data_IF_567341134014
#
_entry.id   IF_567341134014
#
_cell.length_a   1.000
_cell.length_b   1.000
_cell.length_c   1.000
_cell.angle_alpha   90.00
_cell.angle_beta   90.00
_cell.angle_gamma   90.00
#
_symmetry.space_group_name_H-M   'P 1'
#
loop_
_entity.id
_entity.type
_entity.pdbx_description
1 polymer ?
#
# COMPACT_ATOMS: atom_id res chain seq x y z
N UNK A 1 3.27 26.92 23.38
CA UNK A 1 2.54 26.64 22.10
C UNK A 1 2.32 25.76 21.59
N UNK A 2 1.48 24.77 21.63
CA UNK A 2 0.85 23.24 20.89
C UNK A 2 0.88 23.68 19.51
N UNK A 3 2.46 23.01 19.32
CA UNK A 3 2.96 22.66 17.40
C UNK A 3 1.97 21.36 17.40
N UNK A 4 1.22 21.51 16.26
CA UNK A 4 0.50 19.90 15.48
C UNK A 4 1.84 19.18 14.76
N UNK A 5 1.26 17.60 15.23
CA UNK A 5 2.10 16.88 14.93
C UNK A 5 2.40 16.67 13.53
N UNK A 6 1.59 17.29 12.83
CA UNK A 6 1.86 16.79 11.05
C UNK A 6 1.15 18.53 10.30
N UNK A 7 1.47 18.32 9.04
CA UNK A 7 1.31 19.66 8.47
C UNK A 7 0.23 19.20 7.19
N UNK A 8 -0.85 19.11 6.72
CA UNK A 8 -1.00 19.20 5.31
C UNK A 8 -0.95 20.23 4.57
N UNK A 9 -0.62 19.92 3.21
CA UNK A 9 -0.61 20.96 2.59
C UNK A 9 -2.09 21.34 1.68
N UNK A 10 -2.49 22.45 1.38
CA UNK A 10 -3.61 22.61 1.42
C UNK A 10 -3.77 22.56 -0.68
N UNK A 11 -3.38 22.65 -1.43
CA UNK A 11 -2.84 22.21 -2.99
C UNK A 11 -2.65 20.76 -3.36
N UNK A 12 -1.66 19.92 -2.30
CA UNK A 12 -1.45 18.96 -2.95
C UNK A 12 -2.01 17.76 -1.92
N UNK A 13 -2.85 18.08 -0.59
CA UNK A 13 -3.37 17.20 0.52
C UNK A 13 -2.24 16.05 1.05
N UNK A 14 -1.20 16.18 0.93
CA UNK A 14 0.21 15.75 0.54
C UNK A 14 0.36 16.41 2.75
N UNK A 15 0.86 14.67 3.27
CA UNK A 15 1.39 15.03 4.34
C UNK A 15 2.75 15.55 5.10
N UNK A 16 2.67 16.81 5.84
CA UNK A 16 4.39 16.71 5.89
C UNK A 16 4.11 16.35 8.05
N UNK A 17 5.43 15.84 8.42
CA UNK A 17 5.34 16.16 9.65
C UNK A 17 5.91 17.18 9.69
N UNK A 18 5.39 17.80 10.94
CA UNK A 18 6.12 19.22 11.38
C UNK A 18 6.77 19.00 12.36
N UNK A 19 8.36 18.71 12.32
CA UNK A 19 9.33 18.44 13.32
C UNK A 19 10.73 19.47 12.57
N UNK A 20 11.11 20.10 13.25
CA UNK A 20 12.14 20.81 12.59
C UNK A 20 13.37 19.60 12.46
N UNK A 21 14.13 19.59 11.51
CA UNK A 21 15.41 18.48 10.69
C UNK A 21 16.41 19.09 11.94
N UNK A 22 16.90 20.03 12.31
CA UNK A 22 17.60 20.60 13.35
C UNK A 22 17.65 19.72 14.35
N UNK A 23 16.49 19.51 15.03
CA UNK A 23 16.30 18.39 15.98
C UNK A 23 16.38 16.91 15.87
N UNK A 24 15.57 16.63 14.90
CA UNK A 24 16.00 15.36 14.35
C UNK A 24 17.41 15.05 14.17
N UNK A 25 18.39 16.18 14.33
CA UNK A 25 19.80 15.95 13.77
C UNK A 25 20.25 16.38 15.11
N UNK A 26 20.27 16.88 16.32
CA UNK A 26 20.55 17.17 17.50
C UNK A 26 20.55 15.76 18.22
N UNK A 27 19.02 15.41 18.04
CA UNK A 27 18.58 14.13 19.01
C UNK A 27 19.28 12.67 18.51
N UNK A 28 19.92 12.76 17.11
CA UNK A 28 20.46 11.63 16.40
C UNK A 28 22.32 12.13 17.28
N UNK A 29 22.96 13.35 16.55
CA UNK A 29 23.65 13.40 17.93
C UNK A 29 24.33 13.17 18.45
N UNK A 30 23.31 13.51 19.37
CA UNK A 30 23.19 13.31 21.21
C UNK A 30 23.53 11.70 21.26
N UNK A 31 22.93 10.44 20.62
CA UNK A 31 22.78 9.61 20.73
C UNK A 31 24.29 8.60 20.36
N UNK A 32 24.99 9.55 19.10
CA UNK A 32 26.54 9.28 18.81
C UNK A 32 27.20 9.64 20.59
N UNK A 33 26.83 11.14 20.47
CA UNK A 33 28.10 11.96 21.70
C UNK A 33 27.97 10.64 22.69
N UNK A 34 26.65 10.50 23.60
CA UNK A 34 26.37 9.42 24.82
C UNK A 34 27.62 8.11 24.10
N UNK A 35 27.49 7.28 23.13
CA UNK A 35 28.36 6.19 23.00
C UNK A 35 29.37 6.52 23.11
N UNK A 36 30.10 7.56 22.71
CA UNK A 36 31.31 8.33 22.44
C UNK A 36 32.15 8.17 23.94
N UNK A 37 31.96 8.58 25.12
CA UNK A 37 31.85 8.82 26.40
C UNK A 37 32.55 10.56 26.42
N UNK A 38 32.44 11.34 25.72
CA UNK A 38 32.33 12.77 25.99
C UNK A 38 32.08 13.72 26.86
N UNK A 39 32.40 14.12 27.80
CA UNK A 39 31.52 14.94 28.80
C UNK A 39 31.27 16.24 28.46
N UNK A 40 31.09 16.54 27.16
CA UNK A 40 30.63 17.73 26.46
C UNK A 40 29.37 17.51 26.02
N UNK A 41 28.63 16.95 26.91
CA UNK A 41 27.17 17.37 26.78
C UNK A 41 26.82 18.59 26.92
N UNK A 42 26.43 19.16 25.22
CA UNK A 42 25.96 20.81 26.34
C UNK A 42 24.48 20.74 26.72
N UNK A 43 24.26 21.69 28.05
CA UNK A 43 23.82 21.53 29.17
C UNK A 43 22.62 20.80 28.48
N UNK A 44 21.63 20.20 28.35
CA UNK A 44 20.31 19.69 28.24
C UNK A 44 19.70 19.16 29.51
N UNK A 45 18.40 19.82 29.47
CA UNK A 45 18.20 19.32 30.69
C UNK A 45 17.88 17.59 30.65
N UNK A 46 18.56 16.90 31.66
CA UNK A 46 18.39 15.27 32.12
C UNK A 46 16.52 14.73 31.23
N UNK A 47 15.86 15.42 31.58
CA UNK A 47 14.34 15.16 31.28
C UNK A 47 14.47 14.94 29.45
N UNK A 48 14.82 15.85 29.06
CA UNK A 48 14.57 15.84 27.44
C UNK A 48 15.47 14.76 26.73
N UNK A 49 16.27 14.04 27.53
CA UNK A 49 17.21 12.71 27.04
C UNK A 49 16.10 11.58 27.75
N UNK A 50 15.29 11.58 28.64
CA UNK A 50 14.65 10.33 28.61
C UNK A 50 13.35 10.58 27.50
N UNK A 51 13.14 11.68 27.10
CA UNK A 51 11.64 11.80 26.12
C UNK A 51 12.57 11.67 24.98
N UNK A 52 13.70 11.47 24.92
CA UNK A 52 13.74 11.71 23.32
C UNK A 52 14.25 10.21 22.66
N UNK A 53 14.35 9.30 22.98
CA UNK A 53 13.72 7.58 22.53
C UNK A 53 12.54 7.59 22.43
N UNK A 54 11.33 8.23 22.99
CA UNK A 54 10.05 8.30 22.73
C UNK A 54 9.46 9.19 21.77
N UNK A 55 10.16 10.52 21.37
CA UNK A 55 10.20 11.26 20.57
C UNK A 55 10.72 10.92 18.66
N UNK A 56 11.89 10.20 19.38
CA UNK A 56 12.40 9.85 17.75
C UNK A 56 11.11 8.58 17.31
N UNK A 57 10.67 7.80 18.61
CA UNK A 57 9.83 7.11 17.97
C UNK A 57 8.66 7.64 17.11
N UNK A 58 8.03 8.17 17.70
CA UNK A 58 7.15 9.22 17.58
C UNK A 58 7.23 10.01 16.23
N UNK A 59 8.04 10.29 16.13
CA UNK A 59 9.14 10.55 14.57
C UNK A 59 8.63 9.59 13.46
N UNK A 60 9.92 8.92 13.60
CA UNK A 60 9.91 7.74 13.23
C UNK A 60 8.10 7.04 12.26
N UNK A 61 7.62 6.76 13.73
CA UNK A 61 6.08 6.33 12.98
C UNK A 61 5.14 7.56 12.40
N UNK A 62 5.27 8.34 12.60
CA UNK A 62 4.57 9.79 11.94
C UNK A 62 5.16 9.62 10.19
N UNK A 63 6.57 9.87 10.29
CA UNK A 63 7.36 9.64 8.86
C UNK A 63 6.73 8.57 8.14
N UNK A 64 6.85 7.62 8.75
CA UNK A 64 6.31 6.48 7.87
C UNK A 64 4.69 6.32 7.27
N UNK A 65 3.92 7.34 8.50
CA UNK A 65 2.36 7.39 8.22
C UNK A 65 2.34 8.15 6.97
N UNK A 66 3.24 9.22 6.97
CA UNK A 66 3.53 10.16 6.29
C UNK A 66 4.00 9.45 4.50
N UNK A 67 4.93 9.01 4.35
CA UNK A 67 5.30 7.95 3.02
C UNK A 67 4.35 7.47 2.50
N UNK A 68 3.40 6.44 3.67
CA UNK A 68 2.66 5.68 3.02
C UNK A 68 1.54 6.03 2.38
N UNK A 69 0.88 7.31 3.37
CA UNK A 69 -0.57 8.29 2.48
C UNK A 69 0.09 8.44 1.24
N UNK A 70 1.40 9.49 1.21
CA UNK A 70 1.41 10.39 0.24
C UNK A 70 1.91 8.93 -1.23
N UNK A 71 2.64 7.79 -0.58
CA UNK A 71 2.45 7.30 -1.89
C UNK A 71 0.93 6.29 -2.17
N UNK A 72 0.00 6.44 -1.25
CA UNK A 72 -1.21 6.13 -1.36
C UNK A 72 -2.05 6.42 -2.55
N UNK A 73 -2.06 8.18 -2.12
CA UNK A 73 -2.26 8.95 -3.10
C UNK A 73 -1.95 9.37 -4.80
N UNK A 74 -0.51 8.97 -4.97
CA UNK A 74 0.51 9.21 -6.10
C UNK A 74 -0.14 7.71 -6.95
N UNK A 75 0.09 6.48 -5.82
CA UNK A 75 0.14 5.07 -6.68
C UNK A 75 -1.16 4.65 -7.08
N UNK A 76 -2.12 4.89 -6.55
CA UNK A 76 -3.73 5.04 -6.57
C UNK A 76 -4.05 5.36 -8.16
N UNK A 77 -4.74 3.97 -8.94
CA UNK A 77 -5.41 4.39 -9.87
C UNK A 77 -6.58 4.91 -9.95
N UNK A 78 -6.94 6.07 -11.37
CA UNK A 78 -8.03 6.62 -11.02
C UNK A 78 -9.43 5.66 -11.25
N UNK A 79 -9.45 4.80 -11.23
CA UNK A 79 -10.51 3.56 -10.67
C UNK A 79 -10.89 2.78 -9.58
N UNK A 80 -9.26 3.30 -8.86
CA UNK A 80 -8.76 2.54 -7.46
C UNK A 80 -9.50 3.54 -6.46
N UNK A 81 -9.08 4.92 -6.80
CA UNK A 81 -9.32 5.80 -6.13
C UNK A 81 -10.73 5.85 -5.46
N UNK A 82 -11.76 5.17 -6.11
CA UNK A 82 -13.30 5.76 -5.75
C UNK A 82 -13.91 4.62 -4.77
N UNK A 83 -12.87 3.45 -4.76
CA UNK A 83 -12.82 2.50 -3.89
C UNK A 83 -12.50 2.54 -2.57
N UNK A 84 -11.27 3.60 -2.90
CA UNK A 84 -9.84 3.72 -1.68
C UNK A 84 -11.19 4.71 -0.55
N UNK A 85 -11.63 5.20 -1.04
CA UNK A 85 -11.87 6.59 -0.98
C UNK A 85 -12.99 7.10 0.62
N UNK A 86 -13.71 5.92 1.08
CA UNK A 86 -14.75 5.68 2.02
C UNK A 86 -13.18 5.60 2.92
N UNK A 87 -12.60 4.63 2.77
CA UNK A 87 -10.94 3.85 3.78
C UNK A 87 -10.15 5.22 3.79
N UNK A 88 -9.75 6.03 3.00
CA UNK A 88 -8.92 7.09 3.02
C UNK A 88 -9.84 8.24 3.61
N UNK A 89 -10.89 8.48 4.02
CA UNK A 89 -11.51 9.74 4.63
C UNK A 89 -11.61 9.16 5.38
N UNK A 90 -11.65 7.70 6.60
CA UNK A 90 -11.56 7.25 7.71
C UNK A 90 -9.88 7.72 8.43
N UNK A 91 -8.97 8.04 7.55
CA UNK A 91 -7.48 8.19 7.61
C UNK A 91 -7.57 9.26 7.64
N UNK A 92 -8.31 10.01 7.02
CA UNK A 92 -8.07 11.89 6.79
C UNK A 92 -8.98 12.53 8.13
N UNK A 93 -9.83 11.15 9.10
CA UNK A 93 -10.89 12.05 9.65
C UNK A 93 -9.91 11.81 11.23
N UNK A 94 -8.97 10.55 11.37
CA UNK A 94 -7.94 10.46 11.96
C UNK A 94 -6.66 11.43 12.04
N UNK A 95 -6.12 11.71 10.78
CA UNK A 95 -4.90 12.93 10.50
C UNK A 95 -5.41 13.96 10.92
N UNK A 96 -6.71 14.46 10.79
CA UNK A 96 -7.22 15.90 11.26
C UNK A 96 -7.43 16.11 12.55
N UNK A 97 -7.32 14.55 13.48
CA UNK A 97 -7.53 14.87 14.58
C UNK A 97 -6.28 15.07 15.33
N UNK A 98 -5.37 14.40 14.72
CA UNK A 98 -3.58 14.83 14.82
C UNK A 98 -3.11 15.99 14.49
N UNK A 99 -3.72 16.90 13.83
CA UNK A 99 -3.72 17.66 13.15
C UNK A 99 -4.37 19.50 14.09
N UNK A 100 -5.34 19.01 14.63
CA UNK A 100 -5.99 20.13 15.61
C UNK A 100 -5.87 20.11 17.53
N UNK A 101 -5.28 18.51 17.41
CA UNK A 101 -5.84 18.09 19.05
C UNK A 101 -4.79 17.73 19.59
N UNK A 102 -3.72 17.37 19.06
CA UNK A 102 -2.42 16.61 19.55
C UNK A 102 -1.52 17.08 19.34
N UNK A 103 -1.11 18.24 20.58
CA UNK A 103 0.10 18.35 20.77
C UNK A 103 0.84 17.06 21.54
N UNK A 104 2.61 18.08 21.11
CA UNK A 104 3.79 17.07 21.11
C UNK A 104 3.96 16.50 22.80
N UNK A 105 2.91 17.33 24.24
CA UNK A 105 2.92 17.31 25.28
C UNK A 105 1.95 16.45 25.67
N UNK A 106 0.97 16.12 25.16
CA UNK A 106 0.08 14.66 25.57
C UNK A 106 0.73 13.23 25.58
N UNK A 107 -0.11 12.82 27.02
CA UNK A 107 0.33 11.76 27.61
C UNK A 107 0.26 10.39 26.63
N UNK A 108 -1.13 10.44 25.85
CA UNK A 108 -1.69 9.48 25.24
C UNK A 108 -1.41 9.54 23.67
N UNK A 109 -0.19 10.49 23.56
CA UNK A 109 0.16 10.68 20.91
C UNK A 109 0.27 9.20 21.30
N UNK A 110 1.21 8.20 21.61
CA UNK A 110 1.97 6.76 21.31
C UNK A 110 0.51 6.44 20.78
N UNK A 111 -0.63 5.85 21.04
CA UNK A 111 -1.33 5.13 21.32
C UNK A 111 -2.32 5.20 19.94
N UNK A 112 -2.20 6.73 19.95
CA UNK A 112 -3.13 7.23 18.45
C UNK A 112 -2.14 7.31 17.46
N UNK A 113 -0.73 7.41 17.75
CA UNK A 113 0.24 7.28 16.45
C UNK A 113 0.08 5.69 15.86
N UNK A 114 0.19 4.89 17.06
CA UNK A 114 0.39 3.41 16.56
C UNK A 114 -1.32 3.20 15.92
N UNK A 115 -2.07 3.33 16.56
CA UNK A 115 -3.81 2.94 16.06
C UNK A 115 -3.92 3.74 14.73
N UNK A 116 -3.31 4.58 14.27
CA UNK A 116 -2.92 5.58 12.88
C UNK A 116 -2.10 5.04 11.92
N UNK A 117 -1.09 4.60 12.43
CA UNK A 117 -0.31 4.12 11.85
C UNK A 117 -0.83 1.84 11.26
N UNK A 118 -1.24 1.77 12.39
CA UNK A 118 -2.29 0.13 11.89
C UNK A 118 -3.11 0.39 11.27
N UNK A 119 -3.81 1.33 10.85
CA UNK A 119 -5.19 1.89 9.63
C UNK A 119 -4.32 2.00 8.35
N UNK A 120 -3.34 3.28 8.45
CA UNK A 120 -2.66 3.38 7.04
C UNK A 120 -2.27 1.87 6.56
N UNK A 121 -0.94 1.38 7.20
CA UNK A 121 -0.59 -0.02 6.92
C UNK A 121 -1.69 -0.60 6.44
N UNK A 122 -2.84 -1.19 6.75
CA UNK A 122 -3.71 -2.02 6.65
C UNK A 122 -4.51 -2.02 5.29
N UNK A 123 -4.48 -0.45 5.14
CA UNK A 123 -5.04 0.64 3.63
C UNK A 123 -4.08 0.19 2.75
N UNK A 124 -2.84 0.28 3.07
CA UNK A 124 -1.74 0.05 2.06
C UNK A 124 -1.58 -1.34 1.73
N UNK A 125 -1.65 -2.11 2.54
CA UNK A 125 -1.83 -3.73 2.39
C UNK A 125 -2.61 -3.98 1.61
N UNK A 126 -3.60 -3.95 1.76
CA UNK A 126 -5.21 -4.30 0.96
C UNK A 126 -4.74 -3.60 -0.64
N UNK A 127 -4.51 -2.22 -0.36
CA UNK A 127 -4.36 -2.07 -1.90
C UNK A 127 -2.85 -2.48 -2.51
N UNK A 128 -2.06 -2.98 -1.76
CA UNK A 128 -0.81 -3.76 -2.67
C UNK A 128 -1.00 -4.78 -3.17
N UNK A 129 -1.83 -5.78 -2.21
CA UNK A 129 -2.83 -6.97 -2.09
C UNK A 129 -3.24 -7.17 -3.22
N UNK A 130 -4.24 -6.16 -3.66
CA UNK A 130 -4.90 -5.88 -4.97
C UNK A 130 -4.80 -5.84 -6.54
N UNK A 131 -3.23 -5.04 -6.18
CA UNK A 131 -2.35 -4.85 -7.50
C UNK A 131 -1.51 -5.83 -7.55
N UNK A 132 -0.85 -6.86 -6.67
CA UNK A 132 -0.19 -8.07 -6.63
C UNK A 132 -1.39 -9.30 -7.42
N UNK A 133 -2.68 -9.16 -7.04
CA UNK A 133 -3.35 -10.05 -8.00
C UNK A 133 -3.65 -9.35 -8.91
N UNK A 134 -3.56 -8.30 -9.64
CA UNK A 134 -3.82 -8.06 -11.00
C UNK A 134 -2.63 -8.16 -12.00
N UNK A 135 -1.37 -8.06 -10.88
CA UNK A 135 0.02 -8.42 -11.61
C UNK A 135 -0.24 -10.21 -12.28
N UNK A 136 -0.97 -11.38 -11.10
CA UNK A 136 -1.19 -12.52 -11.31
C UNK A 136 -2.43 -12.76 -12.45
N UNK A 137 -3.12 -11.71 -12.36
CA UNK A 137 -4.16 -11.96 -13.20
C UNK A 137 -3.77 -11.50 -14.93
N UNK A 138 -2.66 -10.60 -15.23
CA UNK A 138 -1.89 -10.15 -16.40
C UNK A 138 -0.86 -11.60 -17.00
N UNK A 139 -0.48 -12.27 -15.70
CA UNK A 139 0.88 -13.15 -16.09
C UNK A 139 -0.19 -14.54 -16.58
N UNK A 140 -1.69 -14.93 -16.00
CA UNK A 140 -2.36 -16.35 -16.32
C UNK A 140 -2.49 -15.80 -17.98
N UNK A 141 -3.11 -14.38 -18.05
CA UNK A 141 -3.79 -13.79 -19.65
C UNK A 141 -2.41 -14.24 -20.57
N UNK A 142 -1.25 -13.83 -19.96
CA UNK A 142 0.30 -14.13 -20.95
C UNK A 142 0.34 -14.81 -21.29
N UNK A 143 0.10 -15.97 -20.16
CA UNK A 143 0.29 -16.99 -20.35
C UNK A 143 -0.66 -18.20 -21.48
N UNK A 144 -1.71 -17.64 -21.70
CA UNK A 144 -2.67 -17.86 -22.53
C UNK A 144 -2.39 -17.34 -24.13
N UNK A 145 -1.87 -16.31 -23.87
CA UNK A 145 -1.09 -15.38 -25.29
C UNK A 145 0.10 -16.27 -25.69
N UNK A 146 0.85 -16.89 -24.97
CA UNK A 146 2.58 -17.48 -25.52
C UNK A 146 2.29 -18.90 -25.86
N UNK A 147 1.36 -19.71 -25.12
CA UNK A 147 0.61 -20.56 -25.75
C UNK A 147 -0.17 -21.14 -27.10
N UNK A 148 0.39 -21.63 -28.14
CA UNK A 148 -0.54 -21.96 -29.08
C UNK A 148 -0.98 -22.98 -28.72
N UNK A 149 -2.51 -23.23 -29.49
CA UNK A 149 -3.37 -24.48 -29.17
C UNK A 149 -2.78 -25.74 -30.14
N UNK A 150 -2.22 -25.47 -31.42
CA UNK A 150 -1.08 -26.76 -31.68
C UNK A 150 0.14 -26.05 -32.14
N UNK A 151 1.25 -26.65 -32.13
CA UNK A 151 2.37 -26.44 -32.26
C UNK A 151 3.13 -27.59 -33.80
N UNK A 152 3.49 -27.23 -34.14
CA UNK A 152 4.68 -27.97 -35.16
C UNK A 152 5.21 -28.50 -34.80
N UNK A 153 4.92 -30.55 -34.92
CA UNK A 153 5.41 -31.43 -34.42
C UNK A 153 7.11 -31.75 -35.52
N UNK A 154 8.10 -31.49 -35.21
CA UNK A 154 9.69 -31.29 -35.94
C UNK A 154 9.76 -32.64 -36.80
N UNK A 155 8.76 -34.00 -36.55
CA UNK A 155 9.12 -35.68 -37.05
C UNK A 155 8.03 -35.74 -37.83
N UNK A 156 6.83 -34.98 -37.95
CA UNK A 156 5.89 -35.36 -39.15
C UNK A 156 6.20 -34.77 -40.19
N UNK A 157 5.89 -35.40 -41.41
CA UNK A 157 5.11 -34.16 -42.68
C UNK A 157 4.27 -33.38 -42.96
N UNK A 158 2.86 -33.45 -41.74
CA UNK A 158 2.28 -32.93 -41.84
C UNK A 158 2.40 -30.86 -40.72
N UNK A 159 2.24 -30.37 -41.69
CA UNK A 159 2.53 -28.76 -41.82
C UNK A 159 2.00 -28.55 -40.12
N UNK A 160 0.73 -29.56 -39.30
CA UNK A 160 0.20 -29.24 -38.02
C UNK A 160 -0.10 -30.53 -37.27
N UNK A 161 0.53 -30.98 -36.03
CA UNK A 161 0.54 -32.17 -35.49
C UNK A 161 -0.78 -32.55 -35.52
N UNK A 162 -1.51 -32.65 -36.20
CA UNK A 162 -3.70 -32.92 -36.01
C UNK A 162 -4.08 -33.92 -35.21
N UNK A 163 -2.82 -35.42 -34.95
CA UNK A 163 -3.05 -36.47 -34.42
C UNK A 163 -4.05 -37.09 -33.27
N UNK A 164 -3.50 -35.62 -31.93
CA UNK A 164 -4.28 -35.74 -31.10
C UNK A 164 -5.16 -34.20 -30.99
N UNK A 165 -5.70 -33.98 -31.59
CA UNK A 165 -6.38 -32.84 -31.88
C UNK A 165 -7.27 -32.44 -31.04
N UNK A 166 -8.11 -33.94 -30.67
CA UNK A 166 -8.75 -34.15 -29.93
C UNK A 166 -8.64 -33.93 -28.00
N UNK A 167 -7.31 -34.31 -27.66
CA UNK A 167 -7.02 -34.57 -26.68
C UNK A 167 -5.98 -32.94 -26.56
N UNK A 168 -5.42 -32.40 -26.94
CA UNK A 168 -4.91 -31.15 -27.27
C UNK A 168 -5.77 -29.78 -26.97
N UNK A 169 -7.27 -29.94 -27.54
CA UNK A 169 -8.17 -29.54 -27.49
C UNK A 169 -8.93 -29.15 -26.32
N UNK A 170 -8.90 -30.43 -25.45
CA UNK A 170 -9.75 -30.58 -23.94
C UNK A 170 -8.39 -30.35 -22.92
N UNK A 171 -7.07 -30.65 -23.41
CA UNK A 171 -6.35 -29.91 -22.25
C UNK A 171 -6.18 -28.49 -22.12
N UNK A 172 -6.59 -28.05 -23.45
CA UNK A 172 -6.16 -26.34 -23.46
C UNK A 172 -7.43 -25.49 -22.71
N UNK A 173 -8.74 -26.29 -23.09
CA UNK A 173 -10.03 -26.47 -22.53
C UNK A 173 -9.85 -26.45 -21.05
N UNK A 174 -9.28 -27.50 -20.58
CA UNK A 174 -9.41 -27.05 -19.18
C UNK A 174 -8.48 -26.60 -18.62
N UNK A 175 -6.92 -26.34 -18.77
CA UNK A 175 -6.15 -25.32 -18.87
C UNK A 175 -6.83 -23.78 -18.57
N UNK A 176 -7.62 -23.33 -19.55
CA UNK A 176 -8.13 -22.19 -19.66
C UNK A 176 -9.87 -22.09 -18.53
N UNK A 177 -10.06 -23.39 -17.97
CA UNK A 177 -11.69 -23.28 -17.42
C UNK A 177 -10.83 -23.24 -15.44
N UNK A 178 -9.84 -23.56 -15.52
CA UNK A 178 -9.11 -23.90 -14.28
C UNK A 178 -8.66 -22.41 -13.97
N UNK A 179 -8.13 -21.75 -14.92
CA UNK A 179 -7.48 -20.56 -15.16
C UNK A 179 -8.45 -19.18 -15.18
N UNK A 180 -9.27 -19.43 -15.86
CA UNK A 180 -10.81 -18.55 -15.43
C UNK A 180 -11.62 -19.07 -13.99
N UNK A 181 -11.21 -20.05 -13.34
CA UNK A 181 -11.57 -20.15 -11.86
C UNK A 181 -10.51 -19.46 -11.04
N UNK A 182 -9.40 -19.38 -11.07
CA UNK A 182 -8.61 -18.85 -10.60
C UNK A 182 -8.54 -17.01 -10.80
N UNK A 183 -9.04 -16.51 -11.82
CA UNK A 183 -9.22 -15.15 -12.11
C UNK A 183 -10.68 -14.90 -11.34
N UNK A 184 -11.33 -15.72 -11.09
CA UNK A 184 -12.69 -15.34 -10.78
C UNK A 184 -12.64 -14.99 -9.30
N UNK A 185 -11.43 -16.36 -8.73
CA UNK A 185 -11.26 -15.84 -7.00
C UNK A 185 -10.52 -15.11 -6.78
N UNK A 186 -9.81 -14.28 -7.37
CA UNK A 186 -8.87 -13.46 -7.63
C UNK A 186 -10.03 -12.21 -7.22
N UNK A 187 -10.79 -12.02 -8.07
CA UNK A 187 -11.46 -10.95 -8.34
C UNK A 187 -12.34 -10.83 -7.24
N UNK A 188 -12.88 -11.66 -6.32
CA UNK A 188 -13.68 -12.30 -4.99
C UNK A 188 -12.73 -11.44 -4.32
N UNK A 189 -11.90 -12.04 -4.07
CA UNK A 189 -10.74 -11.62 -3.16
C UNK A 189 -10.42 -10.25 -3.31
N UNK A 190 -10.11 -9.63 -4.21
CA UNK A 190 -9.87 -8.37 -4.30
C UNK A 190 -11.74 -7.39 -4.31
N UNK A 191 -12.80 -8.09 -4.27
CA UNK A 191 -13.92 -7.06 -3.95
C UNK A 191 -13.97 -7.50 -2.21
N UNK A 192 -13.61 -8.28 -1.76
CA UNK A 192 -13.39 -8.41 -0.03
C UNK A 192 -12.37 -7.57 0.36
N UNK A 193 -11.34 -7.22 0.17
CA UNK A 193 -10.06 -5.97 0.41
C UNK A 193 -10.50 -5.19 0.03
N UNK A 194 -11.49 -4.35 -0.70
CA UNK A 194 -12.17 -3.15 -1.10
C UNK A 194 -13.06 -3.08 -0.16
N UNK A 195 -13.98 -3.92 0.52
CA UNK A 195 -15.01 -4.40 1.38
C UNK A 195 -16.06 -3.61 -0.06
N UNK A 196 -15.85 -3.52 -1.03
CA UNK A 196 -17.14 -3.02 -2.53
C UNK A 196 -18.28 -3.74 -2.47
N UNK A 197 -19.32 -3.22 -2.40
CA UNK A 197 -20.78 -3.58 -2.86
C UNK A 197 -20.45 -4.63 -4.41
N UNK A 198 -20.93 -5.29 -4.63
CA UNK A 198 -21.45 -6.33 -5.98
C UNK A 198 -21.96 -5.10 -6.86
N UNK A 199 -22.84 -4.45 -6.44
CA UNK A 199 -24.01 -3.95 -7.19
C UNK A 199 -23.36 -2.22 -7.72
N UNK A 200 -21.77 -1.85 -6.76
CA UNK A 200 -21.77 -0.43 -7.02
C UNK A 200 -20.99 -0.17 -7.91
N UNK A 201 -21.33 0.90 -8.53
CA UNK A 201 -20.99 1.83 -9.98
C UNK A 201 -19.50 1.81 -10.42
N UNK A 202 -18.85 2.14 -8.76
CA UNK A 202 -16.86 1.82 -8.46
C UNK A 202 -16.81 0.67 -9.21
N UNK A 203 -17.26 -0.71 -8.35
CA UNK A 203 -16.61 -1.28 -8.37
C UNK A 203 -17.01 -2.19 -10.00
N UNK A 204 -18.10 -1.83 -10.44
CA UNK A 204 -18.58 -2.45 -12.01
C UNK A 204 -17.27 -1.75 -12.94
N UNK A 205 -16.86 -0.40 -12.57
CA UNK A 205 -15.96 0.52 -13.61
C UNK A 205 -14.53 -0.47 -13.48
N UNK A 206 -14.38 -0.65 -11.84
CA UNK A 206 -13.24 -1.37 -11.76
C UNK A 206 -13.09 -2.82 -12.37
N UNK A 207 -14.03 -3.63 -12.38
CA UNK A 207 -13.83 -4.49 -13.17
C UNK A 207 -14.46 -4.90 -14.59
N UNK A 208 -15.12 -3.69 -15.62
CA UNK A 208 -14.41 -3.04 -16.63
C UNK A 208 -13.47 -2.48 -17.27
N UNK A 209 -12.47 -2.30 -16.21
CA UNK A 209 -11.29 -1.69 -16.05
C UNK A 209 -10.04 -3.35 -16.47
N UNK A 210 -10.61 -4.30 -15.41
CA UNK A 210 -9.55 -5.15 -15.28
C UNK A 210 -10.06 -6.05 -16.74
N UNK A 211 -11.63 -5.91 -17.30
CA UNK A 211 -12.19 -6.65 -18.64
C UNK A 211 -11.09 -6.17 -19.94
N UNK A 212 -11.20 -4.58 -20.09
CA UNK A 212 -10.25 -3.97 -20.68
C UNK A 212 -9.10 -4.84 -20.98
N UNK A 213 -8.69 -4.88 -19.83
CA UNK A 213 -6.75 -5.22 -19.97
C UNK A 213 -6.37 -7.15 -20.48
N UNK A 214 -7.45 -7.49 -20.90
CA UNK A 214 -8.01 -9.27 -21.15
C UNK A 214 -7.89 -9.26 -22.73
#
# INVERSE_FOLDING_TARGET
MAQPLLTRDPETQLLSVNFDDKLVAVLKEMKYLKLRNKELIPVIPEGVFEKRDMLFKYYANLMLIMQLYNKLITDSLPVEKPLIAPHLLKIDQHVEQALTTLAWEMQDIWEYIADSLTQVQDLTSKVQQTKDNVEKLKTIMATWSQNPLFERKEKLDNLLGLTDRQEAIKKRYNEITAAGIEVLDLMETNRGLFDADVMSEDWLKYVDYLDAMV
#
